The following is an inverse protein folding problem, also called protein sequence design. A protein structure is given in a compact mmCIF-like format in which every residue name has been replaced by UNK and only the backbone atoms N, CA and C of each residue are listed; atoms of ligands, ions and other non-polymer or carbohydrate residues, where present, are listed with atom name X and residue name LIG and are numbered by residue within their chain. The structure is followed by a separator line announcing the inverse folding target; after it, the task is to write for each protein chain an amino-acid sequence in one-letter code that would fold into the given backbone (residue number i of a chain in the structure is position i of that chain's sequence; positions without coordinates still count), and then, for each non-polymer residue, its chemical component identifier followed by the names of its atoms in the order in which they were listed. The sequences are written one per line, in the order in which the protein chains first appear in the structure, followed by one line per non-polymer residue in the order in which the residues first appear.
data_IF_731088940117
#
_entry.id   IF_731088940117
#
_cell.length_a   1.000
_cell.length_b   1.000
_cell.length_c   1.000
_cell.angle_alpha   90.00
_cell.angle_beta   90.00
_cell.angle_gamma   90.00
#
_symmetry.space_group_name_H-M   'P 1'
#
loop_
_entity.id
_entity.type
_entity.pdbx_description
1 polymer ?
#
# COMPACT_ATOMS: atom_id res chain seq x y z
N UNK A 1 -20.61 -18.74 -12.39
CA UNK A 1 -20.62 -18.96 -13.96
C UNK A 1 -19.43 -19.18 -14.55
N UNK A 2 -19.05 -20.34 -15.25
CA UNK A 2 -17.72 -20.70 -15.71
C UNK A 2 -17.78 -19.64 -16.97
N UNK A 3 -17.23 -18.75 -17.08
CA UNK A 3 -16.71 -17.98 -18.28
C UNK A 3 -16.42 -19.12 -19.68
N UNK A 4 -16.45 -18.80 -20.89
CA UNK A 4 -16.03 -19.90 -21.82
C UNK A 4 -14.20 -19.66 -22.28
N UNK A 5 -14.12 -20.40 -22.78
CA UNK A 5 -12.51 -19.98 -23.07
C UNK A 5 -12.18 -18.84 -24.03
N UNK A 6 -13.25 -19.12 -25.19
CA UNK A 6 -13.33 -17.63 -26.37
C UNK A 6 -13.57 -16.12 -25.28
N UNK A 7 -14.44 -16.36 -24.41
CA UNK A 7 -14.71 -15.02 -23.58
C UNK A 7 -13.77 -14.58 -22.89
N UNK A 8 -12.77 -15.67 -22.10
CA UNK A 8 -11.14 -15.34 -21.47
C UNK A 8 -10.50 -14.52 -22.90
N UNK A 9 -10.04 -15.72 -23.70
CA UNK A 9 -9.16 -14.96 -24.84
C UNK A 9 -9.49 -13.04 -25.15
N UNK A 10 -10.59 -13.33 -25.48
CA UNK A 10 -10.79 -11.74 -26.15
C UNK A 10 -10.74 -10.51 -24.78
N UNK A 11 -11.22 -11.19 -24.33
CA UNK A 11 -11.20 -10.04 -22.37
C UNK A 11 -9.78 -9.85 -21.86
N UNK A 12 -8.80 -10.95 -22.61
CA UNK A 12 -7.42 -10.53 -22.35
C UNK A 12 -7.01 -9.57 -23.32
N UNK A 13 -7.11 -9.91 -24.30
CA UNK A 13 -7.03 -9.27 -25.40
C UNK A 13 -7.59 -7.54 -25.40
N UNK A 14 -8.65 -7.50 -24.58
CA UNK A 14 -9.03 -6.05 -24.57
C UNK A 14 -8.41 -5.15 -23.59
N UNK A 15 -8.07 -5.83 -22.43
CA UNK A 15 -7.15 -5.36 -21.33
C UNK A 15 -5.69 -5.10 -21.80
N UNK A 16 -4.89 -6.06 -22.34
CA UNK A 16 -3.74 -5.65 -23.00
C UNK A 16 -3.75 -4.27 -23.82
N UNK A 17 -4.82 -4.39 -24.80
CA UNK A 17 -5.09 -2.74 -25.75
C UNK A 17 -4.84 -1.68 -24.52
N UNK A 18 -5.86 -1.90 -23.32
CA UNK A 18 -6.05 -0.66 -22.28
C UNK A 18 -4.81 -0.32 -21.61
N UNK A 19 -3.79 -1.18 -21.26
CA UNK A 19 -2.79 -1.16 -20.84
C UNK A 19 -1.81 -0.66 -21.81
N UNK A 20 -1.88 -1.22 -22.88
CA UNK A 20 -1.02 -0.48 -23.94
C UNK A 20 -1.10 0.95 -24.32
N UNK A 21 -2.49 1.32 -24.64
CA UNK A 21 -3.25 2.84 -24.72
C UNK A 21 -2.99 3.89 -23.55
N UNK A 22 -3.24 3.10 -21.93
CA UNK A 22 -3.23 3.82 -21.07
C UNK A 22 -1.60 4.84 -20.42
N UNK A 23 -2.11 6.31 -20.33
CA UNK A 23 -1.43 6.95 -20.12
C UNK A 23 -0.66 6.73 -18.28
N UNK A 24 -1.19 5.87 -17.73
CA UNK A 24 -0.48 5.47 -16.42
C UNK A 24 -0.64 4.49 -16.04
N UNK A 25 0.21 4.04 -15.66
CA UNK A 25 -0.39 2.41 -15.24
C UNK A 25 0.06 2.53 -13.35
N UNK A 26 -0.91 1.68 -12.48
CA UNK A 26 -0.97 1.73 -11.23
C UNK A 26 -0.78 0.22 -11.25
N UNK A 27 0.48 0.20 -10.10
CA UNK A 27 0.83 -1.51 -9.96
C UNK A 27 0.99 -1.55 -8.58
N UNK A 28 0.11 -2.36 -8.05
CA UNK A 28 0.50 -3.13 -6.78
C UNK A 28 1.99 -3.88 -7.30
N UNK A 29 2.28 -4.01 -5.88
CA UNK A 29 3.84 -4.93 -5.49
C UNK A 29 3.74 -6.26 -5.21
N UNK A 30 3.13 -6.72 -4.15
CA UNK A 30 2.96 -7.78 -3.67
C UNK A 30 2.17 -8.71 -4.37
N UNK A 31 2.38 -9.98 -4.67
CA UNK A 31 1.03 -10.47 -5.70
C UNK A 31 0.71 -10.22 -7.06
N UNK A 32 1.28 -8.81 -7.39
CA UNK A 32 1.60 -8.83 -8.98
C UNK A 32 2.93 -8.85 -9.50
N UNK A 33 4.50 -8.06 -9.11
CA UNK A 33 5.49 -8.01 -9.41
C UNK A 33 6.12 -9.30 -8.99
N UNK A 34 5.87 -9.64 -7.30
CA UNK A 34 6.83 -10.37 -6.24
C UNK A 34 6.12 -11.23 -5.28
N UNK A 35 6.46 -11.86 -4.84
CA UNK A 35 6.07 -12.49 -3.62
C UNK A 35 7.23 -13.63 -2.84
N UNK A 36 7.12 -12.17 -1.36
CA UNK A 36 8.59 -12.35 -0.70
C UNK A 36 9.85 -11.95 -1.41
N UNK A 37 10.80 -12.80 -1.78
CA UNK A 37 12.35 -12.44 -2.63
C UNK A 37 11.89 -13.02 -3.88
N UNK A 38 11.02 -13.79 -4.52
CA UNK A 38 10.58 -13.98 -5.83
C UNK A 38 9.99 -12.93 -6.76
N UNK A 39 10.91 -12.81 -7.92
CA UNK A 39 10.08 -12.24 -8.84
C UNK A 39 9.13 -12.89 -9.76
N UNK A 40 7.47 -12.18 -9.76
CA UNK A 40 6.59 -13.16 -10.29
C UNK A 40 6.86 -13.07 -12.14
N UNK A 41 5.94 -14.14 -12.66
CA UNK A 41 5.86 -14.25 -14.09
C UNK A 41 5.58 -12.87 -15.06
N UNK A 42 6.65 -12.16 -15.87
CA UNK A 42 6.70 -11.34 -16.59
C UNK A 42 6.48 -9.94 -15.88
N UNK A 43 7.29 -9.85 -14.59
CA UNK A 43 7.46 -8.91 -14.03
C UNK A 43 8.28 -7.75 -14.45
N UNK A 44 9.33 -8.69 -14.81
CA UNK A 44 10.56 -7.81 -15.12
C UNK A 44 10.33 -7.25 -16.94
N UNK A 45 9.95 -7.66 -17.75
CA UNK A 45 9.08 -7.56 -18.80
C UNK A 45 8.30 -6.36 -18.87
N UNK A 46 7.50 -6.06 -18.23
CA UNK A 46 6.62 -5.46 -17.28
C UNK A 46 7.15 -3.90 -17.31
N UNK A 47 7.74 -4.07 -15.87
CA UNK A 47 8.30 -3.42 -15.61
C UNK A 47 9.37 -2.42 -16.81
N UNK A 48 10.44 -3.19 -17.46
CA UNK A 48 11.04 -2.21 -18.46
C UNK A 48 10.18 -1.80 -19.31
N UNK A 49 9.11 -2.63 -20.18
CA UNK A 49 8.40 -2.26 -21.42
C UNK A 49 7.67 -0.89 -20.49
N UNK A 50 7.29 -0.87 -19.47
CA UNK A 50 6.13 0.22 -19.18
C UNK A 50 6.68 1.08 -18.31
N UNK A 51 8.50 1.12 -18.27
CA UNK A 51 9.22 2.00 -17.19
C UNK A 51 8.46 3.76 -16.97
N UNK A 52 8.65 3.93 -18.58
CA UNK A 52 8.10 5.50 -18.41
C UNK A 52 6.37 5.76 -17.93
N UNK A 53 5.57 5.19 -17.63
CA UNK A 53 4.41 5.11 -17.37
C UNK A 53 3.76 4.52 -16.37
N UNK A 54 4.55 3.56 -15.50
CA UNK A 54 4.08 3.00 -14.40
C UNK A 54 5.02 3.52 -13.02
N UNK A 55 3.63 3.18 -12.21
CA UNK A 55 4.32 3.65 -10.40
C UNK A 55 3.37 2.76 -10.17
N UNK A 56 4.46 1.93 -8.84
CA UNK A 56 4.24 1.11 -7.99
C UNK A 56 3.38 1.54 -6.69
N UNK A 57 1.94 1.26 -6.10
CA UNK A 57 0.80 1.45 -5.13
C UNK A 57 0.69 0.55 -3.84
N UNK A 58 1.39 0.60 -3.00
CA UNK A 58 1.53 -0.61 -2.01
C UNK A 58 1.03 -0.21 -0.84
N UNK A 59 0.21 -1.32 -0.02
CA UNK A 59 -0.46 -0.33 1.28
C UNK A 59 1.33 -0.74 2.33
N UNK A 60 2.33 -1.16 1.96
CA UNK A 60 3.44 -1.65 2.62
C UNK A 60 3.26 -0.34 4.03
N UNK A 61 3.80 -0.71 4.58
CA UNK A 61 3.97 0.55 5.90
C UNK A 61 5.09 0.16 7.09
N UNK A 62 6.01 -1.09 6.26
CA UNK A 62 7.75 -1.26 7.20
C UNK A 62 8.54 -0.74 6.07
N UNK A 63 8.63 -0.46 4.75
CA UNK A 63 9.29 0.33 4.10
C UNK A 63 9.31 1.64 3.87
N UNK A 64 10.79 2.20 3.40
CA UNK A 64 10.50 3.69 3.06
C UNK A 64 10.34 3.09 1.24
N UNK A 65 10.19 4.27 0.77
CA UNK A 65 10.85 4.71 -1.21
C UNK A 65 12.52 3.85 -0.87
N UNK A 66 13.32 3.96 -0.46
CA UNK A 66 14.62 4.12 -0.42
C UNK A 66 14.80 2.67 -0.28
N UNK A 67 14.08 2.32 0.64
CA UNK A 67 14.56 0.51 1.56
C UNK A 67 13.44 -0.35 0.24
N UNK A 68 12.66 0.28 -0.53
CA UNK A 68 11.69 -0.49 -0.98
C UNK A 68 12.54 -0.50 -2.52
N UNK A 69 13.29 0.29 -3.11
CA UNK A 69 14.06 0.61 -4.51
C UNK A 69 14.98 -0.44 -3.94
N UNK A 70 15.67 -0.06 -3.57
CA UNK A 70 17.04 -0.91 -3.42
C UNK A 70 17.02 -2.24 -2.70
N UNK A 71 15.55 -2.93 -2.68
CA UNK A 71 15.46 -4.51 -2.53
C UNK A 71 14.82 -4.68 -4.17
N UNK A 72 13.89 -3.75 -4.78
CA UNK A 72 13.54 -3.82 -6.15
C UNK A 72 14.69 -4.42 -6.88
N UNK A 73 15.44 -3.45 -6.63
CA UNK A 73 16.93 -3.40 -7.28
C UNK A 73 17.81 -4.49 -7.48
N UNK A 74 17.79 -5.49 -5.93
CA UNK A 74 18.56 -6.35 -5.99
C UNK A 74 17.13 -7.49 -6.53
N UNK A 75 16.49 -7.31 -6.98
CA UNK A 75 15.59 -8.19 -7.97
C UNK A 75 15.72 -7.85 -9.28
N UNK A 76 16.12 -7.12 -9.50
CA UNK A 76 16.04 -6.87 -11.12
C UNK A 76 15.08 -6.02 -11.59
N UNK A 77 14.45 -5.17 -10.66
CA UNK A 77 13.15 -4.46 -11.02
C UNK A 77 13.95 -2.91 -11.10
N UNK A 78 14.03 -2.10 -12.01
CA UNK A 78 14.49 -0.86 -12.13
C UNK A 78 13.50 -0.08 -11.83
N UNK A 79 13.35 0.77 -11.19
CA UNK A 79 12.33 1.42 -11.02
C UNK A 79 13.09 3.28 -9.86
N UNK A 80 12.47 4.42 -10.37
CA UNK A 80 12.74 5.61 -9.73
C UNK A 80 11.92 5.75 -8.33
N UNK A 81 12.70 6.46 -7.56
CA UNK A 81 11.86 6.87 -6.27
C UNK A 81 10.72 7.45 -6.85
N UNK A 82 10.36 8.27 -7.43
CA UNK A 82 8.98 9.35 -7.71
C UNK A 82 7.83 8.36 -8.25
N UNK A 83 8.76 6.87 -8.64
CA UNK A 83 7.09 5.96 -8.93
C UNK A 83 6.83 4.94 -7.73
N UNK A 84 7.36 5.28 -6.61
CA UNK A 84 6.55 4.43 -5.52
C UNK A 84 6.23 5.02 -4.89
N UNK A 85 4.91 4.66 -4.72
CA UNK A 85 3.77 5.36 -3.78
C UNK A 85 3.49 4.19 -2.74
N UNK A 86 4.06 4.41 -1.05
CA UNK A 86 3.56 3.55 0.20
C UNK A 86 2.88 3.90 0.76
N UNK A 87 1.57 3.31 1.72
CA UNK A 87 0.85 3.63 2.27
C UNK A 87 1.49 4.54 3.80
N UNK A 88 2.94 3.82 4.35
CA UNK A 88 3.45 4.18 5.75
C UNK A 88 4.31 5.29 4.96
N UNK A 89 4.76 5.98 4.09
CA UNK A 89 5.39 7.34 4.29
C UNK A 89 4.21 8.25 3.45
N UNK A 90 2.94 7.49 2.86
CA UNK A 90 1.94 8.82 3.04
C UNK A 90 0.99 8.74 4.19
N UNK A 91 1.29 8.15 4.83
CA UNK A 91 0.53 8.55 6.27
C UNK A 91 1.82 9.69 7.71
N UNK A 92 3.16 9.35 7.00
CA UNK A 92 3.63 10.49 7.74
C UNK A 92 3.35 11.86 6.34
N UNK A 93 3.15 11.69 5.33
CA UNK A 93 3.01 12.86 4.77
C UNK A 93 1.69 13.59 4.92
N UNK A 94 1.04 12.67 5.17
CA UNK A 94 -0.58 13.01 5.51
C UNK A 94 -0.94 13.85 7.11
N UNK A 95 0.08 12.92 8.06
CA UNK A 95 -0.03 13.14 9.60
C UNK A 95 0.88 15.10 9.42
N UNK A 96 2.22 15.08 8.38
CA UNK A 96 2.51 16.03 8.76
C UNK A 96 1.75 17.44 8.27
N UNK A 97 1.12 17.34 7.19
CA UNK A 97 0.24 18.33 6.06
C UNK A 97 -1.20 18.53 7.25
N UNK A 98 -1.38 17.59 8.12
CA UNK A 98 -2.70 18.35 9.21
C UNK A 98 -2.49 18.52 10.60
N UNK A 99 -0.72 17.93 10.90
CA UNK A 99 -0.98 18.09 12.71
C UNK A 99 0.50 19.23 12.69
N UNK A 100 0.95 19.42 11.19
CA UNK A 100 2.67 20.31 11.30
C UNK A 100 3.36 19.01 11.49
N UNK A 101 5.09 19.71 12.55
CA UNK A 101 5.85 18.85 13.24
C UNK A 101 5.62 19.09 14.93
N UNK A 102 5.55 17.61 15.05
CA UNK A 102 5.07 17.47 16.43
C UNK A 102 5.63 16.27 17.35
N UNK A 103 4.55 16.16 17.83
CA UNK A 103 4.53 15.09 18.99
C UNK A 103 3.49 13.63 18.20
N UNK A 104 3.85 12.65 18.17
CA UNK A 104 3.02 11.19 17.39
C UNK A 104 3.61 10.52 18.35
N UNK A 105 2.13 9.33 18.91
CA UNK A 105 2.66 7.93 19.12
C UNK A 105 3.04 7.17 17.99
N UNK A 106 3.65 6.19 17.75
CA UNK A 106 3.86 5.38 16.56
C UNK A 106 3.97 4.09 17.10
N UNK A 107 3.30 3.52 16.58
CA UNK A 107 2.91 1.93 16.43
C UNK A 107 3.49 1.13 14.82
N UNK A 108 5.02 1.32 14.51
CA UNK A 108 5.88 1.45 13.82
C UNK A 108 7.28 1.22 13.77
N UNK A 109 7.71 0.22 12.81
CA UNK A 109 9.05 -0.17 12.66
C UNK A 109 10.10 1.10 12.93
N UNK A 110 11.19 0.97 13.40
CA UNK A 110 12.60 1.37 13.96
C UNK A 110 12.49 2.74 12.61
N UNK A 111 12.82 1.68 11.30
CA UNK A 111 12.93 2.53 10.10
C UNK A 111 11.85 3.54 9.34
N UNK A 112 10.52 3.39 10.02
CA UNK A 112 9.29 4.17 9.63
C UNK A 112 9.49 5.27 10.69
N UNK A 113 9.95 4.96 11.87
CA UNK A 113 9.87 6.32 12.91
C UNK A 113 10.92 7.19 12.69
N UNK A 114 12.28 6.58 11.82
CA UNK A 114 13.16 6.95 11.72
C UNK A 114 13.12 8.48 10.57
N UNK A 115 12.00 7.61 9.75
CA UNK A 115 11.57 8.11 8.28
C UNK A 115 10.28 9.68 8.63
N UNK A 116 9.81 9.34 9.88
CA UNK A 116 8.83 10.43 10.26
C UNK A 116 9.80 11.48 11.27
N UNK A 117 10.76 10.98 11.95
CA UNK A 117 11.50 12.46 12.79
C UNK A 117 12.31 12.93 11.95
N UNK A 118 12.66 12.49 10.50
CA UNK A 118 13.17 13.47 9.48
C UNK A 118 12.25 14.41 9.22
N UNK A 119 11.15 14.20 8.87
CA UNK A 119 10.03 14.83 8.32
C UNK A 119 9.27 15.82 9.96
N UNK A 120 9.94 15.71 10.89
CA UNK A 120 9.64 16.54 12.33
C UNK A 120 8.55 15.90 12.95
N UNK A 121 7.97 14.67 12.66
CA UNK A 121 7.54 14.16 13.71
C UNK A 121 7.59 12.87 14.55
N UNK A 122 8.26 13.55 15.46
CA UNK A 122 9.04 12.98 16.63
C UNK A 122 7.77 11.39 17.66
N UNK A 123 8.31 10.33 17.56
CA UNK A 123 7.77 9.77 19.01
C UNK A 123 8.12 10.18 19.89
N UNK A 124 6.79 10.36 20.80
CA UNK A 124 6.47 10.65 22.41
C UNK A 124 5.36 9.88 23.16
N UNK A 125 5.47 9.35 24.21
CA UNK A 125 4.99 8.76 25.05
C UNK A 125 4.10 9.90 25.98
N UNK A 126 4.40 10.86 26.13
CA UNK A 126 3.92 11.93 26.07
C UNK A 126 2.81 12.92 25.37
N UNK A 127 1.43 13.03 25.71
CA UNK A 127 0.86 14.41 24.85
C UNK A 127 1.20 13.80 22.91
N UNK A 128 0.82 12.70 22.70
CA UNK A 128 1.02 12.62 21.55
C UNK A 128 -0.28 13.45 20.77
N UNK A 129 -0.02 14.24 19.52
CA UNK A 129 -1.60 14.76 18.74
C UNK A 129 -2.56 13.85 18.28
N UNK A 130 -1.66 12.23 17.82
CA UNK A 130 -2.39 11.13 17.33
C UNK A 130 -1.33 10.06 17.43
N UNK A 131 -2.19 8.47 17.28
CA UNK A 131 -1.62 7.30 17.40
C UNK A 131 -1.35 6.69 15.78
N UNK A 132 0.00 6.82 15.24
CA UNK A 132 0.02 6.51 13.90
C UNK A 132 0.25 4.81 14.16
N UNK A 133 -0.48 4.16 13.14
CA UNK A 133 -0.58 2.72 13.24
C UNK A 133 0.06 1.95 11.95
N UNK A 134 1.29 2.04 11.84
CA UNK A 134 1.75 1.09 10.69
C UNK A 134 2.31 -0.35 10.98
N UNK A 135 2.78 -1.35 10.06
CA UNK A 135 3.48 -2.55 10.75
C UNK A 135 4.22 -2.64 11.60
N UNK A 136 4.46 -2.88 12.57
CA UNK A 136 5.80 -2.89 14.03
C UNK A 136 6.35 -4.01 13.84
N UNK A 137 7.12 -4.18 13.36
CA UNK A 137 8.22 -5.69 13.80
C UNK A 137 8.99 -6.14 14.95
N UNK A 138 8.62 -4.54 15.53
CA UNK A 138 9.28 -4.40 16.89
C UNK A 138 8.58 -4.35 18.00
N UNK A 139 7.38 -4.66 17.60
CA UNK A 139 6.02 -4.31 18.52
C UNK A 139 6.08 -4.58 20.18
N UNK A 140 5.78 -3.97 20.95
CA UNK A 140 5.78 -4.61 22.65
C UNK A 140 4.45 -4.43 23.09
N UNK A 141 4.05 -5.01 24.23
CA UNK A 141 2.84 -5.10 25.07
C UNK A 141 2.53 -3.83 25.60
N UNK A 142 3.42 -3.11 26.06
CA UNK A 142 4.22 -2.13 26.67
C UNK A 142 3.07 -1.29 25.92
N UNK A 143 4.13 -1.30 24.75
CA UNK A 143 3.64 0.23 23.51
C UNK A 143 2.05 -0.35 22.86
N UNK A 144 1.57 -0.97 23.29
CA UNK A 144 0.23 -1.21 22.84
C UNK A 144 -0.72 -1.28 23.75
N UNK A 145 -0.35 -1.31 25.19
CA UNK A 145 -1.05 -0.55 26.20
C UNK A 145 -1.09 0.95 26.60
N UNK A 146 -0.17 1.36 25.91
CA UNK A 146 0.50 2.79 25.86
C UNK A 146 -0.70 3.23 24.84
N UNK A 147 -0.38 2.87 23.70
CA UNK A 147 -1.53 3.41 22.95
C UNK A 147 -2.60 3.38 22.77
N UNK A 148 -3.31 2.35 23.58
CA UNK A 148 -4.70 2.22 24.09
C UNK A 148 -5.11 3.25 25.05
N UNK A 149 -3.97 3.81 25.86
CA UNK A 149 -4.24 4.51 26.76
C UNK A 149 -4.27 5.98 26.07
N UNK A 150 -4.20 6.17 24.87
CA UNK A 150 -3.90 7.62 24.29
C UNK A 150 -4.84 7.90 23.49
N UNK A 151 -5.81 6.59 22.69
CA UNK A 151 -6.65 6.11 22.32
C UNK A 151 -7.89 6.27 22.97
N UNK A 152 -7.87 5.63 24.17
CA UNK A 152 -9.42 6.14 25.41
C UNK A 152 -9.37 7.88 25.72
N UNK A 153 -8.21 8.69 25.85
CA UNK A 153 -8.00 9.73 26.11
C UNK A 153 -8.27 10.90 24.73
N UNK A 154 -8.96 9.90 23.56
CA UNK A 154 -9.42 10.83 22.64
C UNK A 154 -8.35 11.54 21.53
N UNK A 155 -7.11 10.47 21.84
CA UNK A 155 -6.27 10.72 20.43
C UNK A 155 -6.97 10.44 19.39
N UNK A 156 -6.78 10.96 18.16
CA UNK A 156 -7.02 10.16 16.99
C UNK A 156 -6.38 9.22 16.41
N UNK A 157 -6.44 8.22 15.48
CA UNK A 157 -5.97 7.31 15.14
C UNK A 157 -5.64 7.16 13.36
N UNK A 158 -4.30 7.58 13.18
CA UNK A 158 -4.12 7.22 11.40
C UNK A 158 -3.44 6.56 11.26
N UNK A 159 -4.49 5.19 10.79
CA UNK A 159 -3.52 3.82 10.06
C UNK A 159 -3.30 3.88 8.92
N UNK A 160 -1.93 3.41 8.48
CA UNK A 160 -1.25 3.20 7.47
C UNK A 160 -2.56 2.26 6.18
N UNK A 161 -2.30 1.07 6.70
CA UNK A 161 -3.12 0.11 6.21
C UNK A 161 -4.40 -0.72 6.86
N UNK A 162 -5.61 -1.10 6.02
CA UNK A 162 -6.28 -1.89 6.63
C UNK A 162 -6.35 -3.43 6.73
N UNK A 163 -4.86 -3.82 6.19
CA UNK A 163 -4.83 -5.52 6.13
C UNK A 163 -4.61 -6.29 7.20
N UNK A 164 -5.48 -7.15 7.39
CA UNK A 164 -5.24 -7.97 8.88
C UNK A 164 -4.05 -8.41 8.52
N UNK A 165 -3.20 -9.08 7.58
CA UNK A 165 -2.61 -10.08 7.27
C UNK A 165 -1.56 -9.49 6.23
N UNK A 166 -0.44 -10.15 6.78
CA UNK A 166 0.60 -9.73 5.78
C UNK A 166 1.58 -11.04 5.79
N UNK A 167 1.84 -11.29 3.99
CA UNK A 167 2.64 -12.81 3.47
C UNK A 167 3.88 -12.63 4.20
N UNK A 168 4.23 -13.31 5.55
CA UNK A 168 5.62 -13.64 5.69
C UNK A 168 6.28 -14.65 5.29
N UNK A 169 7.30 -14.91 5.15
CA UNK A 169 8.58 -16.14 4.83
C UNK A 169 8.30 -17.19 5.16
N UNK A 170 7.71 -17.33 6.36
CA UNK A 170 7.63 -18.42 7.44
C UNK A 170 6.07 -18.73 7.54
N UNK A 171 4.87 -18.14 6.97
CA UNK A 171 3.72 -17.65 7.07
C UNK A 171 3.05 -16.54 7.31
N UNK A 172 1.74 -16.57 7.92
CA UNK A 172 1.24 -15.25 7.66
C UNK A 172 1.95 -14.26 9.25
N UNK A 173 1.68 -12.85 8.75
CA UNK A 173 2.29 -12.01 9.72
C UNK A 173 1.55 -10.98 10.14
N UNK A 174 1.37 -10.51 11.51
CA UNK A 174 0.36 -9.64 11.75
C UNK A 174 0.76 -8.37 10.75
N UNK A 175 -0.55 -7.68 10.40
CA UNK A 175 -0.31 -6.16 9.66
C UNK A 175 -0.97 -5.24 10.83
N UNK A 176 -0.60 -4.21 9.98
CA UNK A 176 -1.47 -2.66 10.90
C UNK A 176 -2.96 -2.93 11.17
N UNK A 177 -3.66 -3.17 10.05
CA UNK A 177 -5.19 -3.95 10.34
C UNK A 177 -5.68 -4.46 11.52
N UNK A 178 -4.54 -5.72 12.11
CA UNK A 178 -4.97 -6.32 13.30
C UNK A 178 -4.34 -5.68 14.39
N UNK A 179 -3.38 -4.81 14.47
CA UNK A 179 -3.21 -3.91 15.51
C UNK A 179 -3.99 -2.94 15.84
N UNK A 180 -5.06 -2.78 14.35
CA UNK A 180 -5.97 -1.51 15.30
C UNK A 180 -7.10 -2.30 15.77
N UNK A 181 -7.55 -3.64 15.08
CA UNK A 181 -8.89 -4.54 15.53
C UNK A 181 -8.69 -4.40 17.03
N UNK A 182 -7.13 -5.20 17.87
CA UNK A 182 -7.02 -5.24 18.56
C UNK A 182 -7.76 -4.05 19.45
N UNK A 183 -6.59 -2.69 19.47
CA UNK A 183 -7.28 -1.36 20.45
C UNK A 183 -8.85 -1.13 20.01
N UNK A 184 -9.10 -0.99 19.33
CA UNK A 184 -10.85 -1.27 19.22
C UNK A 184 -11.53 -1.79 19.56
N UNK A 185 -11.23 -3.70 19.82
CA UNK A 185 -11.69 -4.11 20.48
C UNK A 185 -11.76 -3.66 22.08
N UNK A 186 -10.86 -3.21 22.68
CA UNK A 186 -10.31 -3.22 23.81
C UNK A 186 -11.06 -1.46 23.82
N UNK A 187 -11.31 -0.53 23.28
CA UNK A 187 -11.78 0.99 23.08
C UNK A 187 -11.59 1.38 21.47
N UNK A 188 -13.01 1.94 21.16
CA UNK A 188 -12.79 2.01 19.84
C UNK A 188 -12.38 4.00 19.74
N UNK A 189 -11.80 3.67 19.22
CA UNK A 189 -11.34 5.40 18.82
C UNK A 189 -12.11 6.11 18.24
N UNK A 190 -12.28 7.57 18.98
CA UNK A 190 -13.17 8.67 17.94
C UNK A 190 -13.34 9.04 17.07
N UNK A 191 -11.87 8.73 16.16
CA UNK A 191 -11.40 9.10 14.88
C UNK A 191 -10.20 8.10 14.35
N UNK A 192 -10.97 7.45 13.53
CA UNK A 192 -9.83 7.23 12.67
C UNK A 192 -9.89 7.28 11.23
N UNK A 193 -8.36 7.63 10.72
CA UNK A 193 -7.86 7.97 9.50
C UNK A 193 -7.38 7.00 8.54
N UNK A 194 -7.58 6.40 7.51
CA UNK A 194 -7.48 5.50 6.49
C UNK A 194 -6.51 5.86 5.30
N UNK A 195 -4.99 5.67 5.17
CA UNK A 195 -4.76 6.29 4.15
C UNK A 195 -4.51 5.11 3.21
N UNK A 196 -4.72 4.00 3.13
CA UNK A 196 -3.84 2.43 2.00
C UNK A 196 -5.36 1.83 1.70
N UNK A 197 -5.15 1.35 0.71
CA UNK A 197 -6.65 0.80 0.09
C UNK A 197 -6.91 -0.30 0.79
N UNK A 198 -7.98 0.06 1.08
CA UNK A 198 -9.30 0.49 -0.52
C UNK A 198 -9.57 2.08 0.09
N UNK A 199 -8.78 3.02 0.96
CA UNK A 199 -8.75 4.17 0.38
C UNK A 199 -8.65 4.65 -1.00
N UNK A 200 -9.15 5.55 -1.89
CA UNK A 200 -8.72 6.12 -3.10
C UNK A 200 -7.30 6.91 -3.38
N UNK A 201 -7.79 7.31 -1.51
CA UNK A 201 -6.19 8.79 -1.48
C UNK A 201 -4.83 8.28 -2.32
N UNK A 202 -4.68 6.81 -2.13
CA UNK A 202 -3.57 6.34 -2.66
C UNK A 202 -2.95 6.49 -3.85
N UNK A 203 -3.76 5.68 -4.55
CA UNK A 203 -4.37 5.76 -6.30
C UNK A 203 -4.30 7.24 -6.75
N UNK A 204 -5.42 7.97 -5.90
CA UNK A 204 -5.45 9.69 -6.58
C UNK A 204 -4.29 10.42 -6.30
N UNK A 205 -3.17 10.26 -6.01
CA UNK A 205 -1.99 10.68 -5.23
C UNK A 205 -0.92 9.94 -6.52
N UNK A 206 -0.98 8.99 -6.37
CA UNK A 206 0.06 7.92 -7.43
C UNK A 206 -0.65 8.12 -9.11
N UNK A 207 -2.06 8.73 -9.26
CA UNK A 207 -2.55 9.12 -10.77
C UNK A 207 -1.99 10.76 -11.10
N UNK A 208 -1.72 11.78 -9.79
CA UNK A 208 -1.44 12.77 -10.24
C UNK A 208 -2.15 13.93 -11.07
N UNK A 209 -1.79 14.29 -12.54
CA UNK A 209 -2.69 14.74 -12.93
C UNK A 209 -2.85 14.27 -14.20
N UNK A 210 -2.70 12.87 -14.26
CA UNK A 210 -3.47 11.98 -15.26
C UNK A 210 -5.18 11.56 -15.13
N UNK A 211 -5.61 12.05 -16.37
CA UNK A 211 -7.53 11.60 -16.26
C UNK A 211 -7.79 9.98 -15.77
N UNK A 212 -7.90 9.97 -14.67
CA UNK A 212 -8.63 8.43 -13.81
C UNK A 212 -9.31 7.47 -15.30
N UNK A 213 -9.75 7.72 -16.45
CA UNK A 213 -10.29 6.87 -17.58
C UNK A 213 -8.86 6.95 -18.57
N UNK A 214 -7.82 7.85 -18.39
CA UNK A 214 -6.84 7.30 -19.16
C UNK A 214 -5.36 6.41 -18.12
N UNK A 215 -5.91 5.81 -16.94
CA UNK A 215 -5.29 4.90 -16.39
C UNK A 215 -6.13 3.28 -16.12
N UNK A 216 -4.94 2.58 -15.46
CA UNK A 216 -5.45 1.40 -15.05
C UNK A 216 -4.52 1.04 -14.03
N UNK A 217 -5.66 0.75 -12.95
CA UNK A 217 -4.54 -0.42 -11.80
C UNK A 217 -4.77 -1.60 -12.25
N UNK A 218 -3.68 -2.35 -11.63
CA UNK A 218 -3.20 -3.56 -11.92
C UNK A 218 -3.44 -3.79 -10.51
N UNK A 219 -3.55 -5.07 -9.89
CA UNK A 219 -4.04 -5.32 -8.40
C UNK A 219 -4.06 -7.12 -8.74
N UNK A 220 -4.23 -7.71 -6.86
CA UNK A 220 -4.44 -8.78 -7.21
C UNK A 220 -5.44 -9.23 -6.32
N UNK A 221 -6.01 -8.37 -5.45
CA UNK A 221 -6.62 -8.53 -4.00
C UNK A 221 -7.81 -7.55 -4.35
N UNK A 222 -9.19 -8.25 -4.96
CA UNK A 222 -10.58 -7.24 -5.23
C UNK A 222 -10.67 -6.41 -3.84
N UNK A 223 -10.40 -6.53 -2.63
CA UNK A 223 -10.65 -5.98 -1.77
C UNK A 223 -10.47 -4.55 -1.23
N UNK A 224 -9.30 -4.53 -1.68
CA UNK A 224 -8.30 -3.43 -1.66
C UNK A 224 -8.33 -2.91 -3.18
N UNK A 225 -7.34 -3.49 -3.90
CA UNK A 225 -7.06 -3.07 -5.28
C UNK A 225 -7.80 -2.68 -6.50
N UNK A 226 -8.86 -3.39 -6.16
CA UNK A 226 -10.17 -3.53 -7.29
C UNK A 226 -11.17 -2.14 -6.72
N UNK A 227 -11.28 -2.53 -5.77
CA UNK A 227 -12.04 -1.42 -4.86
C UNK A 227 -11.49 -0.05 -4.89
N UNK A 228 -9.91 0.21 -4.70
CA UNK A 228 -9.74 1.23 -4.48
C UNK A 228 -9.59 2.31 -6.28
N UNK A 229 -9.39 1.00 -7.08
CA UNK A 229 -9.44 1.77 -8.41
C UNK A 229 -10.76 2.07 -8.72
N UNK A 230 -11.84 1.14 -8.50
CA UNK A 230 -13.79 1.56 -8.27
C UNK A 230 -13.54 3.10 -8.24
N UNK A 231 -13.10 3.31 -6.94
CA UNK A 231 -13.72 4.34 -5.88
C UNK A 231 -12.44 5.59 -6.35
N UNK A 232 -12.13 5.37 -6.94
CA UNK A 232 -10.92 6.60 -8.06
C UNK A 232 -11.31 6.34 -9.27
N UNK A 233 -12.50 5.82 -10.28
CA UNK A 233 -12.75 6.54 -11.28
C UNK A 233 -11.84 5.34 -12.40
N UNK A 234 -10.56 4.79 -12.08
CA UNK A 234 -9.82 4.39 -12.18
C UNK A 234 -10.25 2.83 -13.05
N UNK A 235 -9.61 1.85 -14.15
CA UNK A 235 -9.96 0.86 -14.29
C UNK A 235 -9.38 -0.38 -14.24
N UNK A 236 -9.94 -1.23 -12.62
CA UNK A 236 -9.43 -2.14 -12.34
C UNK A 236 -9.03 -3.23 -13.56
N UNK A 237 -7.81 -4.08 -13.71
CA UNK A 237 -7.41 -5.26 -13.91
C UNK A 237 -6.41 -6.07 -13.14
N UNK A 238 -7.81 -7.38 -12.87
CA UNK A 238 -6.88 -8.36 -11.62
C UNK A 238 -5.74 -9.31 -12.36
N UNK A 239 -4.80 -9.68 -11.65
CA UNK A 239 -4.16 -10.48 -11.47
C UNK A 239 -3.52 -11.36 -10.69
N UNK A 240 -2.48 -12.05 -10.81
CA UNK A 240 -2.23 -13.00 -9.97
C UNK A 240 -3.34 -14.31 -9.45
N UNK A 241 -2.89 -15.04 -9.08
CA UNK A 241 -3.43 -16.24 -8.32
C UNK A 241 -5.44 -16.54 -8.53
N UNK A 242 -5.50 -15.01 -7.74
CA UNK A 242 -6.76 -15.33 -7.92
C UNK A 242 -7.84 -14.78 -9.50
N UNK A 243 -6.79 -14.36 -10.36
CA UNK A 243 -7.37 -14.30 -11.74
C UNK A 243 -6.57 -15.05 -12.73
N UNK A 244 -6.42 -16.18 -11.86
CA UNK A 244 -5.47 -16.97 -12.94
C UNK A 244 -4.41 -16.11 -14.23
N UNK A 245 -3.92 -15.24 -13.89
CA UNK A 245 -3.35 -13.93 -15.08
C UNK A 245 -2.12 -13.64 -14.45
N UNK A 246 -1.16 -13.62 -15.38
CA UNK A 246 0.10 -12.90 -15.14
C UNK A 246 0.09 -11.58 -15.59
N UNK A 247 1.21 -10.25 -15.25
CA UNK A 247 1.69 -9.58 -16.38
C UNK A 247 2.22 -10.19 -17.48
N UNK A 248 2.82 -10.76 -17.43
CA UNK A 248 3.26 -11.68 -19.28
C UNK A 248 1.76 -11.70 -20.13
N UNK A 249 0.59 -11.92 -19.50
CA UNK A 249 -0.67 -11.42 -20.47
C UNK A 249 -1.28 -10.10 -20.79
N UNK A 250 -0.43 -9.00 -20.16
CA UNK A 250 -0.92 -7.62 -20.57
C UNK A 250 0.20 -7.21 -21.42
N UNK A 251 1.26 -7.84 -21.66
CA UNK A 251 2.40 -7.35 -22.79
C UNK A 251 2.13 -7.71 -24.13
#
# INVERSE_FOLDING_TARGET
MKRTALQLVDGHQHERLRVQSARRILCDIDGCLISGSRVLTGAHEFVDHFSDKLVLVSNNSTDTRNSLQTRLETLGLHLRLDQLFLAGEETLAWALKHFGPGPMFFLANSRMRAAAAEKGLVHRMDKPRAVVICRDTELTFERLEAALLHIAKGCPVILANGDITHPGETGPAIESGALLHLLETCHPPSQIIRIGKPEPGLLLRALGNVDARQAVMIGDNPQTDELAARMAGIHPILVGKTAYRWLSDLL
#
